data_IF_861534295516
#
_entry.id   IF_861534295516
#
_cell.length_a   1.000
_cell.length_b   1.000
_cell.length_c   1.000
_cell.angle_alpha   90.00
_cell.angle_beta   90.00
_cell.angle_gamma   90.00
#
_symmetry.space_group_name_H-M   'P 1'
#
loop_
_entity.id
_entity.type
_entity.pdbx_description
1 polymer ?
#
# COMPACT_ATOMS: atom_id res chain seq x y z
N UNK A 1 6.96 15.77 -18.52
CA UNK A 1 6.54 15.27 -17.23
C UNK A 1 6.06 13.50 -17.90
N UNK A 2 6.28 13.28 -18.90
CA UNK A 2 5.78 11.82 -19.54
C UNK A 2 6.90 10.94 -19.21
N UNK A 3 7.99 10.82 -18.69
CA UNK A 3 9.37 10.47 -18.54
C UNK A 3 9.36 10.18 -16.84
N UNK A 4 9.10 10.56 -16.46
CA UNK A 4 9.40 10.22 -14.83
C UNK A 4 8.25 8.90 -14.25
N UNK A 5 7.18 8.93 -14.86
CA UNK A 5 6.26 7.84 -14.64
C UNK A 5 6.20 6.94 -15.14
N UNK A 6 7.23 6.37 -16.21
CA UNK A 6 7.71 5.26 -16.25
C UNK A 6 8.95 4.94 -15.86
N UNK A 7 9.73 5.96 -15.30
CA UNK A 7 11.18 5.10 -15.03
C UNK A 7 10.62 4.54 -13.33
N UNK A 8 9.77 5.39 -12.64
CA UNK A 8 9.20 4.65 -11.11
C UNK A 8 8.77 3.48 -11.50
N UNK A 9 8.15 2.99 -12.15
CA UNK A 9 7.04 1.49 -12.62
C UNK A 9 8.47 0.73 -12.88
N UNK A 10 9.69 1.30 -14.00
CA UNK A 10 10.73 0.17 -14.51
C UNK A 10 11.57 -0.28 -13.30
N UNK A 11 12.11 1.00 -11.97
CA UNK A 11 12.65 0.80 -11.32
C UNK A 11 12.15 0.03 -9.69
N UNK A 12 11.09 -0.15 -10.02
CA UNK A 12 10.04 -1.45 -8.87
C UNK A 12 10.22 -2.41 -9.61
N UNK A 13 9.83 -2.79 -11.11
CA UNK A 13 10.09 -3.65 -11.88
C UNK A 13 11.32 -4.65 -11.89
N UNK A 14 12.58 -4.00 -11.78
CA UNK A 14 13.72 -4.37 -12.06
C UNK A 14 14.25 -4.47 -10.52
N UNK A 15 13.92 -3.96 -9.31
CA UNK A 15 14.13 -4.52 -8.07
C UNK A 15 13.69 -6.02 -7.66
N UNK A 16 12.34 -6.03 -8.42
CA UNK A 16 11.77 -7.75 -8.02
C UNK A 16 12.54 -8.44 -8.93
N UNK A 17 13.53 -8.43 -9.93
CA UNK A 17 14.28 -9.40 -10.93
C UNK A 17 15.71 -9.75 -10.12
N UNK A 18 16.02 -8.32 -9.88
CA UNK A 18 17.79 -8.76 -9.56
C UNK A 18 17.59 -9.46 -7.76
N UNK A 19 16.40 -10.06 -7.18
CA UNK A 19 16.59 -10.68 -5.80
C UNK A 19 16.41 -12.03 -6.30
N UNK A 20 16.75 -12.51 -7.61
CA UNK A 20 16.24 -13.74 -7.99
C UNK A 20 17.47 -14.69 -8.04
N UNK A 21 19.19 -14.38 -8.32
CA UNK A 21 20.06 -14.91 -8.88
C UNK A 21 21.14 -15.39 -7.89
N UNK A 22 20.86 -15.65 -6.83
CA UNK A 22 21.96 -15.19 -5.75
C UNK A 22 22.66 -16.99 -5.41
N UNK A 23 23.64 -17.86 -6.27
CA UNK A 23 23.41 -19.23 -5.03
C UNK A 23 23.66 -19.36 -3.56
N UNK A 24 22.83 -20.61 -3.23
CA UNK A 24 22.38 -20.73 -1.97
C UNK A 24 23.83 -21.14 -1.53
N UNK A 25 24.46 -20.17 -0.39
CA UNK A 25 25.36 -20.52 0.60
C UNK A 25 24.41 -20.62 1.90
N UNK A 26 24.98 -22.42 2.71
CA UNK A 26 23.91 -22.74 3.53
C UNK A 26 23.94 -21.70 4.76
N UNK A 27 22.73 -21.73 5.28
CA UNK A 27 21.98 -21.08 6.43
C UNK A 27 21.82 -20.08 6.71
N UNK A 28 22.09 -19.21 5.14
CA UNK A 28 21.01 -17.31 5.53
C UNK A 28 19.56 -17.41 5.95
N UNK A 29 19.61 -16.97 7.04
CA UNK A 29 17.97 -16.71 7.91
C UNK A 29 17.12 -16.58 6.88
N UNK A 30 16.07 -17.64 6.41
CA UNK A 30 14.71 -16.96 5.40
C UNK A 30 13.69 -16.49 6.70
N UNK A 31 14.17 -15.29 6.33
CA UNK A 31 13.10 -14.35 6.97
C UNK A 31 11.88 -14.11 6.72
N UNK A 32 11.43 -14.35 5.00
CA UNK A 32 10.00 -14.59 4.52
C UNK A 32 9.44 -15.73 4.56
N UNK A 33 10.63 -16.65 4.74
CA UNK A 33 9.57 -17.76 4.73
C UNK A 33 8.86 -18.03 6.12
N UNK A 34 9.91 -17.80 7.29
CA UNK A 34 9.15 -17.75 8.77
C UNK A 34 7.99 -16.70 8.86
N UNK A 35 8.12 -16.07 8.26
CA UNK A 35 7.11 -14.85 8.69
C UNK A 35 5.56 -15.06 7.48
N UNK A 36 5.64 -15.37 6.59
CA UNK A 36 4.59 -14.61 5.56
C UNK A 36 4.27 -16.60 5.74
N UNK A 37 3.42 -16.74 6.48
CA UNK A 37 3.14 -18.33 6.67
C UNK A 37 1.57 -18.11 6.79
N UNK A 38 1.11 -19.39 6.08
CA UNK A 38 -0.35 -19.45 6.32
C UNK A 38 -1.07 -19.10 7.55
N UNK A 39 -1.62 -18.16 7.99
CA UNK A 39 -2.72 -18.33 9.68
C UNK A 39 -1.69 -16.67 10.34
N UNK A 40 0.00 -16.46 9.83
CA UNK A 40 0.34 -15.70 10.44
C UNK A 40 -0.13 -14.50 10.56
N UNK A 41 -0.73 -13.58 11.34
CA UNK A 41 -0.79 -12.02 11.71
C UNK A 41 0.09 -11.32 11.36
N UNK A 42 -0.30 -10.04 10.49
CA UNK A 42 0.53 -8.76 10.19
C UNK A 42 0.01 -7.94 10.82
N UNK A 43 0.73 -6.89 11.94
CA UNK A 43 0.34 -5.79 12.68
C UNK A 43 1.80 -5.09 12.43
N UNK A 44 0.91 -3.75 12.29
CA UNK A 44 1.92 -2.51 11.73
C UNK A 44 1.51 -1.30 12.18
N UNK A 45 2.18 -0.22 12.16
CA UNK A 45 2.50 1.30 11.87
C UNK A 45 2.86 1.83 10.25
N UNK A 46 2.23 2.64 9.73
CA UNK A 46 2.08 3.46 8.54
C UNK A 46 2.42 5.07 8.67
N UNK A 47 2.56 5.11 7.83
CA UNK A 47 2.57 6.44 6.74
C UNK A 47 2.96 6.62 5.88
N UNK A 48 2.35 8.07 5.35
CA UNK A 48 2.50 8.05 3.83
C UNK A 48 1.79 9.11 3.24
N UNK A 49 1.71 9.81 1.82
CA UNK A 49 1.39 10.65 1.69
C UNK A 49 1.16 10.76 -0.40
N UNK A 50 0.64 12.32 -0.56
CA UNK A 50 0.61 11.40 -2.27
C UNK A 50 -0.06 12.62 -2.41
N UNK A 51 -0.14 12.81 -3.80
CA UNK A 51 -0.46 14.00 -4.66
C UNK A 51 -1.88 13.94 -6.02
N UNK A 52 -3.09 14.50 -5.69
CA UNK A 52 -3.84 14.32 -7.05
C UNK A 52 -3.03 14.16 -8.28
N UNK A 53 -3.32 13.98 -9.46
CA UNK A 53 -3.21 14.44 -10.44
C UNK A 53 -4.24 14.67 -11.35
N UNK A 54 -3.94 15.13 -12.79
CA UNK A 54 -4.87 15.69 -13.69
C UNK A 54 -5.75 16.78 -13.10
N UNK A 55 -7.28 16.45 -12.83
CA UNK A 55 -8.36 17.55 -12.18
C UNK A 55 -8.18 18.01 -10.83
N UNK A 56 -7.51 16.88 -10.29
CA UNK A 56 -7.21 16.78 -8.65
C UNK A 56 -5.54 17.50 -8.26
N UNK A 57 -4.89 17.72 -9.50
CA UNK A 57 -3.10 18.47 -9.68
C UNK A 57 -3.80 19.60 -8.39
N UNK A 58 -2.63 19.45 -7.36
CA UNK A 58 -2.55 20.88 -6.15
C UNK A 58 -2.98 20.25 -4.92
N UNK A 59 -3.78 19.14 -5.06
CA UNK A 59 -4.27 18.07 -3.78
C UNK A 59 -3.68 17.39 -3.67
N UNK A 60 -2.54 17.64 -2.28
CA UNK A 60 -1.55 17.01 -1.49
C UNK A 60 -2.21 16.48 -0.28
N UNK A 61 -1.76 15.33 0.18
CA UNK A 61 -2.22 15.16 1.72
C UNK A 61 -1.43 13.81 2.37
N UNK A 62 -1.23 13.95 3.41
CA UNK A 62 -0.45 13.15 4.52
C UNK A 62 -1.04 12.26 5.51
N UNK A 63 -0.97 11.05 5.72
CA UNK A 63 -1.37 10.54 6.77
C UNK A 63 -0.93 9.53 7.26
N UNK A 64 -0.94 8.89 8.38
CA UNK A 64 -0.66 7.55 9.46
C UNK A 64 -1.40 6.81 10.28
N UNK A 65 -1.03 5.63 10.33
CA UNK A 65 -2.00 4.81 11.06
C UNK A 65 -1.93 3.42 11.44
N UNK A 66 -2.01 2.66 11.13
CA UNK A 66 -1.71 1.46 11.60
C UNK A 66 -2.75 0.39 10.27
N UNK A 67 -1.98 -0.83 10.59
CA UNK A 67 -2.19 -2.19 9.57
C UNK A 67 -2.08 -3.00 10.83
N UNK A 68 -3.24 -4.08 9.99
CA UNK A 68 -3.80 -5.52 10.75
C UNK A 68 -3.91 -6.09 9.26
N UNK A 69 -3.42 -7.58 9.33
CA UNK A 69 -3.17 -8.58 8.23
C UNK A 69 -3.30 -9.81 8.68
N UNK A 70 -3.48 -11.03 7.38
CA UNK A 70 -3.80 -12.17 7.52
C UNK A 70 -3.40 -12.83 6.53
N UNK A 71 -2.09 -14.11 6.56
CA UNK A 71 -2.02 -14.70 5.68
C UNK A 71 -3.12 -15.39 5.32
N UNK A 72 -3.63 -15.67 4.24
CA UNK A 72 -4.79 -16.40 3.99
C UNK A 72 -4.40 -17.97 3.49
N UNK A 73 -3.43 -18.39 2.58
CA UNK A 73 -3.01 -18.87 2.14
C UNK A 73 -1.60 -19.27 2.30
N UNK A 74 -1.30 -21.28 2.15
CA UNK A 74 -0.21 -21.34 1.82
C UNK A 74 0.75 -20.76 0.53
N UNK A 75 1.89 -20.74 -0.03
CA UNK A 75 2.59 -20.46 -1.14
C UNK A 75 1.91 -21.29 -2.40
N UNK A 76 1.87 -21.18 -3.00
CA UNK A 76 1.26 -21.04 -4.69
C UNK A 76 1.85 -20.67 -6.12
N UNK A 77 1.75 -21.56 -6.81
CA UNK A 77 2.37 -21.26 -7.90
C UNK A 77 4.12 -20.93 -7.92
N UNK A 78 4.65 -21.87 -9.33
CA UNK A 78 5.84 -21.98 -8.95
C UNK A 78 6.66 -20.85 -9.98
N UNK A 79 8.00 -20.69 -9.72
CA UNK A 79 8.80 -19.72 -9.96
C UNK A 79 8.58 -18.64 -9.17
N UNK A 80 8.34 -16.99 -10.19
CA UNK A 80 8.94 -15.70 -9.95
C UNK A 80 7.70 -15.72 -9.24
N UNK A 81 6.16 -16.15 -9.24
CA UNK A 81 4.97 -16.23 -9.38
C UNK A 81 4.85 -16.98 -7.65
N UNK A 82 5.98 -17.86 -7.22
CA UNK A 82 5.62 -18.24 -5.90
C UNK A 82 5.28 -17.45 -4.91
N UNK A 83 4.18 -17.90 -4.30
CA UNK A 83 3.80 -16.96 -3.49
C UNK A 83 2.57 -17.25 -2.34
N UNK A 84 1.77 -16.05 -1.62
CA UNK A 84 0.45 -16.66 -0.82
C UNK A 84 -0.72 -15.18 -0.74
N UNK A 85 -1.56 -15.00 -0.38
CA UNK A 85 -2.29 -14.35 -0.40
C UNK A 85 -2.62 -14.00 0.59
N UNK A 86 -2.61 -12.55 1.12
CA UNK A 86 -3.07 -11.82 2.57
C UNK A 86 -4.08 -10.75 2.39
N UNK A 87 -4.76 -10.60 3.39
CA UNK A 87 -5.90 -9.59 3.71
C UNK A 87 -5.53 -8.88 4.89
N UNK A 88 -5.45 -7.53 4.44
CA UNK A 88 -4.92 -6.36 5.48
C UNK A 88 -6.17 -5.47 5.46
N UNK A 89 -6.10 -4.59 6.75
CA UNK A 89 -7.25 -3.84 7.08
C UNK A 89 -6.13 -2.61 7.38
N UNK A 90 -5.98 -0.91 6.75
CA UNK A 90 -5.40 0.11 7.36
C UNK A 90 -6.63 0.84 8.10
N UNK A 91 -5.85 1.39 8.99
CA UNK A 91 -6.91 2.55 10.34
C UNK A 91 -5.80 3.67 9.73
N UNK A 92 -6.16 4.82 9.29
CA UNK A 92 -5.53 6.09 8.81
C UNK A 92 -6.37 7.20 10.07
N UNK A 93 -6.01 7.18 11.06
CA UNK A 93 -6.85 8.44 11.79
C UNK A 93 -6.04 9.68 11.93
N UNK A 94 -5.08 9.30 11.40
CA UNK A 94 -4.62 10.83 10.80
C UNK A 94 -4.53 10.96 9.56
N UNK A 95 -5.24 12.04 9.56
CA UNK A 95 -5.44 12.21 7.73
C UNK A 95 -5.60 14.04 7.53
N UNK A 96 -4.85 14.41 6.61
CA UNK A 96 -4.56 16.33 6.59
C UNK A 96 -4.37 16.41 4.54
N UNK A 97 -4.90 17.32 4.66
CA UNK A 97 -4.86 18.09 3.36
C UNK A 97 -3.97 19.28 3.33
N UNK A 98 -2.58 19.43 2.34
CA UNK A 98 -1.75 20.32 2.58
C UNK A 98 -1.64 21.46 2.23
N UNK A 99 -1.43 22.75 2.18
CA UNK A 99 -1.45 23.68 1.32
C UNK A 99 -1.28 23.72 -0.42
N UNK A 100 -2.15 24.19 -1.19
CA UNK A 100 -2.98 25.45 -0.85
C UNK A 100 -4.22 25.25 -0.13
N UNK A 101 -4.68 24.23 0.23
CA UNK A 101 -5.92 23.97 0.27
C UNK A 101 -6.00 23.54 2.18
N UNK A 102 -4.89 24.35 2.61
CA UNK A 102 -5.03 23.53 4.28
C UNK A 102 -5.67 23.88 4.77
N UNK A 103 -5.95 23.47 6.11
CA UNK A 103 -7.12 23.29 7.32
C UNK A 103 -7.93 21.86 7.07
N UNK A 104 -7.88 21.12 6.28
CA UNK A 104 -8.84 19.95 5.58
C UNK A 104 -8.02 18.79 6.27
N UNK A 105 -8.92 18.14 7.53
CA UNK A 105 -8.62 17.02 8.32
C UNK A 105 -9.34 15.90 8.55
N UNK A 106 -8.80 14.43 8.71
CA UNK A 106 -9.73 13.73 8.91
C UNK A 106 -9.42 12.00 9.32
N UNK A 107 -9.88 11.19 9.16
CA UNK A 107 -9.23 9.94 9.09
C UNK A 107 -9.71 8.79 7.97
N UNK A 108 -9.14 7.95 7.48
CA UNK A 108 -9.25 6.97 6.26
C UNK A 108 -8.87 5.36 6.97
N UNK A 109 -10.48 5.15 6.38
CA UNK A 109 -10.25 3.65 6.47
C UNK A 109 -10.31 2.28 5.04
N UNK A 110 -9.01 1.47 5.39
CA UNK A 110 -9.21 0.67 4.49
C UNK A 110 -9.40 -0.46 4.69
N UNK A 111 -10.58 -1.28 4.73
CA UNK A 111 -11.19 -3.03 4.72
C UNK A 111 -10.70 -3.98 3.86
N UNK A 112 -10.56 -3.15 2.63
CA UNK A 112 -10.20 -4.25 1.41
C UNK A 112 -8.78 -3.94 1.06
N UNK A 113 -8.00 -5.07 1.68
CA UNK A 113 -6.42 -5.38 0.85
C UNK A 113 -6.01 -6.47 0.62
N UNK A 114 -6.43 -6.88 -0.66
CA UNK A 114 -6.16 -8.21 -1.27
C UNK A 114 -4.92 -8.05 -1.65
N UNK A 115 -3.86 -8.77 -0.66
CA UNK A 115 -2.50 -8.55 -1.60
C UNK A 115 -1.58 -10.45 -1.74
N UNK A 116 -1.23 -10.35 -2.75
CA UNK A 116 -0.28 -11.40 -3.40
C UNK A 116 0.93 -10.99 -2.89
N UNK A 117 1.46 -11.95 -2.29
CA UNK A 117 2.91 -11.55 -1.34
C UNK A 117 3.89 -12.40 -2.46
N UNK A 118 4.99 -11.73 -3.05
CA UNK A 118 5.79 -13.10 -3.74
C UNK A 118 7.56 -13.58 -2.80
N UNK A 119 6.99 -14.99 -2.57
CA UNK A 119 8.17 -15.33 -1.28
C UNK A 119 8.99 -16.09 -1.25
N UNK A 120 9.76 -15.66 -2.96
CA UNK A 120 10.69 -16.29 -3.26
C UNK A 120 12.10 -16.13 -2.95
N UNK A 121 12.17 -14.96 -1.98
CA UNK A 121 13.00 -14.15 -1.30
C UNK A 121 13.89 -14.24 -0.05
N UNK A 122 14.40 -14.11 0.59
CA UNK A 122 15.11 -14.91 1.69
C UNK A 122 14.43 -13.33 2.76
N UNK A 123 15.17 -12.27 2.44
CA UNK A 123 14.86 -10.89 3.32
C UNK A 123 13.94 -9.84 2.31
N UNK A 124 13.61 -10.29 1.51
CA UNK A 124 13.05 -9.31 0.48
C UNK A 124 11.67 -10.11 0.26
N UNK A 125 10.36 -9.37 0.55
CA UNK A 125 9.17 -10.25 -0.29
C UNK A 125 8.90 -8.77 -1.12
N UNK A 126 8.65 -9.20 -2.44
CA UNK A 126 7.62 -7.74 -3.11
C UNK A 126 6.54 -8.23 -2.92
N UNK A 127 5.27 -7.41 -3.69
CA UNK A 127 3.77 -7.92 -3.38
C UNK A 127 3.27 -6.54 -4.54
N UNK A 128 1.87 -7.23 -4.90
CA UNK A 128 1.51 -6.47 -5.73
C UNK A 128 -0.21 -6.60 -4.58
N UNK A 129 -1.12 -5.19 -4.60
CA UNK A 129 -2.23 -5.24 -3.96
C UNK A 129 -3.34 -4.51 -4.95
N UNK A 130 -4.57 -5.04 -4.13
CA UNK A 130 -5.85 -4.14 -4.65
C UNK A 130 -6.53 -3.84 -3.63
N UNK A 131 -7.15 -2.46 -3.35
CA UNK A 131 -7.41 -1.91 -2.22
C UNK A 131 -8.06 -1.21 -2.32
N UNK A 132 -9.08 -1.19 -1.16
CA UNK A 132 -10.46 -0.40 -1.38
C UNK A 132 -10.70 0.39 -0.20
N UNK A 133 -11.02 1.91 0.00
CA UNK A 133 -11.39 2.04 1.67
C UNK A 133 -12.05 3.52 1.43
N UNK A 134 -12.25 3.86 2.36
CA UNK A 134 -12.71 5.34 2.48
C UNK A 134 -12.05 6.11 3.64
N UNK A 135 -12.33 7.75 2.94
CA UNK A 135 -11.79 9.04 3.73
C UNK A 135 -13.09 9.75 4.10
N UNK A 136 -12.81 9.86 5.36
CA UNK A 136 -14.14 10.77 5.72
C UNK A 136 -12.77 12.43 6.16
N UNK A 137 -13.33 13.55 5.46
CA UNK A 137 -12.91 14.77 6.40
C UNK A 137 -13.85 15.68 6.13
N UNK A 138 -13.07 16.77 7.33
CA UNK A 138 -13.73 17.83 7.68
C UNK A 138 -14.51 19.35 6.69
N UNK A 139 -14.12 19.12 5.46
CA UNK A 139 -14.37 19.27 4.25
C UNK A 139 -13.81 18.85 2.88
N UNK A 140 -14.79 19.17 1.93
CA UNK A 140 -14.74 18.56 0.78
C UNK A 140 -13.40 18.18 -0.09
N UNK A 141 -12.81 17.37 -0.58
CA UNK A 141 -11.96 16.59 -1.02
C UNK A 141 -11.58 16.12 -2.11
N UNK A 142 -11.07 16.73 -3.21
CA UNK A 142 -10.55 17.62 -3.69
C UNK A 142 -11.70 19.03 -3.06
N UNK A 143 -10.61 19.96 -2.82
CA UNK A 143 -11.79 21.46 -2.55
C UNK A 143 -12.38 21.86 -3.50
N UNK A 144 -13.71 22.00 -3.13
CA UNK A 144 -14.60 22.79 -4.30
C UNK A 144 -15.36 21.69 -4.11
N UNK A 145 -16.54 21.98 -5.31
CA UNK A 145 -17.94 20.82 -5.32
C UNK A 145 -17.77 19.51 -5.49
N UNK A 146 -17.41 19.01 -4.18
CA UNK A 146 -16.86 17.46 -3.81
C UNK A 146 -17.58 16.89 -2.77
N UNK A 147 -17.14 16.41 -1.99
CA UNK A 147 -17.64 15.36 -1.08
C UNK A 147 -16.41 15.39 0.67
N UNK A 148 -17.09 15.55 1.50
CA UNK A 148 -16.20 15.10 3.14
C UNK A 148 -16.30 13.46 3.07
N UNK A 149 -16.80 12.96 1.86
CA UNK A 149 -16.85 10.88 2.09
C UNK A 149 -16.44 10.77 0.45
N UNK A 150 -14.98 10.12 0.55
CA UNK A 150 -15.26 9.95 -0.65
C UNK A 150 -14.49 8.14 -0.45
N UNK A 151 -14.49 7.30 -1.64
CA UNK A 151 -13.77 5.92 -1.89
C UNK A 151 -12.61 6.21 -2.50
N UNK A 152 -11.74 5.32 -1.81
CA UNK A 152 -10.22 5.09 -2.61
C UNK A 152 -10.17 3.73 -2.96
N UNK A 153 -10.69 3.47 -4.13
CA UNK A 153 -10.45 2.51 -4.84
C UNK A 153 -8.31 2.35 -5.75
N UNK A 154 -7.94 1.55 -5.24
CA UNK A 154 -6.18 1.45 -5.35
C UNK A 154 -5.77 0.40 -6.20
N UNK A 155 -4.30 0.54 -6.83
CA UNK A 155 -3.76 -0.49 -7.23
C UNK A 155 -2.75 -0.26 -6.65
N UNK A 156 -1.53 -1.29 -5.67
CA UNK A 156 -1.02 -1.18 -4.74
C UNK A 156 0.39 -1.98 -5.20
N UNK A 157 1.54 -1.39 -5.71
CA UNK A 157 3.02 -2.36 -6.02
C UNK A 157 3.72 -2.20 -4.66
N UNK A 158 4.41 -2.87 -3.88
CA UNK A 158 5.39 -2.98 -2.54
C UNK A 158 6.31 -3.65 -2.48
N UNK A 159 7.24 -3.67 -1.42
CA UNK A 159 7.98 -4.47 -1.15
C UNK A 159 8.41 -4.58 0.66
N UNK A 160 8.52 -5.79 1.52
CA UNK A 160 8.95 -5.64 2.60
C UNK A 160 10.27 -6.30 2.48
N UNK A 161 11.22 -5.32 3.59
CA UNK A 161 12.84 -5.92 4.07
C UNK A 161 12.59 -6.06 4.97
N UNK A 162 12.68 -7.26 5.09
CA UNK A 162 13.08 -7.76 6.45
C UNK A 162 14.27 -7.64 7.25
N UNK A 163 13.77 -6.67 8.18
CA UNK A 163 15.62 -6.44 8.95
C UNK A 163 15.66 -7.40 10.59
N UNK A 164 14.61 -7.78 10.93
CA UNK A 164 14.68 -9.16 11.63
C UNK A 164 13.76 -10.12 11.36
N UNK A 165 14.03 -11.05 11.67
CA UNK A 165 13.07 -12.47 12.51
C UNK A 165 11.35 -11.29 12.33
N UNK A 166 10.51 -11.89 11.99
CA UNK A 166 9.05 -11.55 11.97
C UNK A 166 8.80 -9.77 12.12
N UNK A 167 9.90 -9.37 11.87
CA UNK A 167 10.42 -7.83 11.47
C UNK A 167 10.32 -7.06 10.55
N UNK A 168 9.44 -6.42 9.62
CA UNK A 168 9.86 -6.25 8.34
C UNK A 168 9.34 -4.24 8.07
N UNK A 169 10.56 -3.67 7.27
CA UNK A 169 10.04 -2.87 6.96
C UNK A 169 9.16 -2.44 5.58
N UNK A 170 8.22 -1.70 5.38
CA UNK A 170 7.63 -2.07 3.54
C UNK A 170 7.33 -0.39 3.21
N UNK A 171 7.77 -0.62 2.11
CA UNK A 171 7.26 0.60 1.49
C UNK A 171 6.49 0.46 0.03
N UNK A 172 5.58 1.31 -0.37
CA UNK A 172 4.45 1.05 -1.44
C UNK A 172 4.26 2.48 -2.22
N UNK A 173 4.03 2.03 -3.90
CA UNK A 173 3.84 3.31 -4.13
C UNK A 173 2.71 2.51 -4.75
N UNK A 174 1.59 3.65 -4.77
CA UNK A 174 -0.15 3.08 -5.47
C UNK A 174 -0.30 4.24 -6.20
N UNK A 175 -1.49 3.58 -7.47
CA UNK A 175 -2.26 4.68 -8.45
C UNK A 175 -3.74 4.59 -7.48
N UNK A 176 -4.51 5.77 -7.22
CA UNK A 176 -5.52 5.45 -6.76
C UNK A 176 -6.71 6.43 -7.10
N UNK A 177 -7.82 6.43 -7.20
CA UNK A 177 -9.16 7.12 -7.44
C UNK A 177 -9.76 7.26 -6.06
N UNK A 178 -10.11 8.59 -6.21
CA UNK A 178 -10.61 9.42 -5.08
C UNK A 178 -11.87 10.00 -5.83
N UNK A 179 -13.14 9.35 -5.23
CA UNK A 179 -14.51 9.32 -5.45
C UNK A 179 -15.33 9.62 -4.70
N UNK A 180 -16.48 10.49 -4.98
CA UNK A 180 -17.18 10.25 -3.91
C UNK A 180 -18.70 9.38 -4.56
N UNK A 181 -18.95 8.73 -5.30
CA UNK A 181 -19.65 8.01 -6.36
C UNK A 181 -21.05 8.27 -5.73
N UNK A 182 -21.01 9.62 -6.01
CA UNK A 182 -22.23 10.71 -6.36
C UNK A 182 -23.11 10.73 -5.02
N UNK A 183 -22.38 10.30 -3.80
CA UNK A 183 -22.91 10.76 -2.86
C UNK A 183 -23.00 12.59 -2.12
N UNK A 184 -22.23 13.10 -3.17
CA UNK A 184 -21.92 15.17 -3.01
C UNK A 184 -22.39 15.11 -3.81
N UNK A 185 -22.62 16.77 -3.57
CA UNK A 185 -22.98 17.94 -5.22
C UNK A 185 -22.56 17.76 -6.75
N UNK A 186 -21.18 16.81 -6.20
CA UNK A 186 -20.74 17.27 -7.37
C UNK A 186 -19.89 15.88 -7.98
N UNK A 187 -19.54 15.27 -8.51
CA UNK A 187 -18.29 14.26 -8.69
C UNK A 187 -17.84 15.22 -9.81
N UNK A 188 -16.57 15.72 -9.88
CA UNK A 188 -15.93 16.30 -11.20
C UNK A 188 -15.20 15.10 -11.93
N UNK A 189 -15.03 14.33 -11.85
CA UNK A 189 -14.70 12.79 -12.45
C UNK A 189 -13.64 12.15 -11.76
N UNK A 190 -12.42 12.05 -13.15
CA UNK A 190 -11.29 11.00 -12.63
C UNK A 190 -10.03 12.32 -11.40
N UNK A 191 -10.36 11.50 -10.54
CA UNK A 191 -9.57 12.10 -9.43
C UNK A 191 -8.28 11.13 -9.05
N UNK A 192 -7.65 11.08 -9.72
CA UNK A 192 -6.09 9.97 -9.62
C UNK A 192 -5.17 10.28 -8.68
N UNK A 193 -4.54 9.72 -8.07
CA UNK A 193 -4.07 10.13 -6.64
C UNK A 193 -2.63 9.20 -7.23
N UNK A 194 -1.53 9.75 -6.64
CA UNK A 194 -0.31 8.75 -6.72
C UNK A 194 0.01 9.02 -5.38
N UNK A 195 0.32 8.04 -4.55
CA UNK A 195 0.51 7.61 -3.19
C UNK A 195 1.80 7.27 -2.87
N UNK A 196 3.05 6.86 -1.86
CA UNK A 196 3.82 6.60 -1.18
C UNK A 196 3.47 6.07 0.70
N UNK A 197 3.52 5.18 0.64
CA UNK A 197 3.46 4.99 2.03
C UNK A 197 4.90 3.97 2.55
N UNK A 198 5.24 4.14 3.97
CA UNK A 198 6.83 3.22 4.24
C UNK A 198 5.86 3.43 5.47
N UNK A 199 6.33 2.16 6.67
CA UNK A 199 5.62 1.51 7.90
C UNK A 199 6.90 0.24 8.05
N UNK A 200 6.42 0.02 9.15
CA UNK A 200 7.25 -1.25 10.01
C UNK A 200 6.09 -2.16 10.24
N UNK A 201 6.37 -3.44 10.12
CA UNK A 201 5.20 -4.34 10.52
C UNK A 201 5.82 -5.44 11.25
N UNK A 202 5.42 -6.31 12.52
CA UNK A 202 5.40 -7.24 13.23
C UNK A 202 4.48 -8.70 12.26
N UNK A 203 5.21 -9.59 12.51
CA UNK A 203 4.57 -11.04 12.20
C UNK A 203 4.34 -12.19 13.29
N UNK A 204 3.18 -12.24 13.74
CA UNK A 204 2.93 -13.16 14.76
C UNK A 204 2.27 -14.53 14.35
N UNK A 205 2.81 -15.71 14.70
CA UNK A 205 1.59 -16.92 14.58
C UNK A 205 2.25 -17.70 13.54
N UNK A 206 1.45 -18.08 12.21
CA UNK A 206 1.49 -19.17 11.25
C UNK A 206 1.94 -20.81 11.34
N UNK A 207 0.99 -21.32 10.80
CA UNK A 207 1.95 -22.84 10.98
C UNK A 207 2.09 -23.26 9.09
#
# INVERSE_FOLDING_TARGET
MKFISALIFTLFLAAAVAAQDAPSAPSAQDWVSQSLQRGAWELGVLAGGGTGLGKSSGTQFVYAGGRAGLILTGNHLPGFLHGNFEWAVDVMPLYAVLPPASGIYGGSFKPLIWQWNFTSGRKIAPYVAAAGGIVFTKSNVPPGDTSQVNFTPQAVAGTRLFVKPRGALFFEGSLGHLSSASLGNHNPGYNVTLVFTVGYTWFKGGR
#
